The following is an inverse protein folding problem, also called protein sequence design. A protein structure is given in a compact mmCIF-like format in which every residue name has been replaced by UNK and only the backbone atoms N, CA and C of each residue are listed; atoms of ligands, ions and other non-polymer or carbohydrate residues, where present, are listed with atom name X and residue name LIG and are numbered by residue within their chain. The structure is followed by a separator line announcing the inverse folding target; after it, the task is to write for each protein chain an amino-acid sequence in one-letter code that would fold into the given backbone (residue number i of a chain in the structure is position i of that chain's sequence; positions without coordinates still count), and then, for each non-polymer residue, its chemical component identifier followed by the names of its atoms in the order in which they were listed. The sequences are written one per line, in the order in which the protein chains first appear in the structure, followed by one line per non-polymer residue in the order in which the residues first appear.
data_IF_486479446496
#
_entry.id   IF_486479446496
#
_cell.length_a   1.000
_cell.length_b   1.000
_cell.length_c   1.000
_cell.angle_alpha   90.00
_cell.angle_beta   90.00
_cell.angle_gamma   90.00
#
_symmetry.space_group_name_H-M   'P 1'
#
loop_
_entity.id
_entity.type
_entity.pdbx_description
1 polymer ?
#
# COMPACT_ATOMS: atom_id res chain seq x y z
N UNK A 1 26.68 5.35 -6.04
CA UNK A 1 25.95 6.16 -5.29
C UNK A 1 24.93 5.73 -4.86
N UNK A 2 24.19 5.58 -6.44
CA UNK A 2 22.88 4.84 -6.46
C UNK A 2 21.86 3.95 -5.14
N UNK A 3 23.46 3.08 -4.80
CA UNK A 3 22.77 1.82 -4.01
C UNK A 3 22.63 2.88 -2.51
N UNK A 4 23.81 3.33 -2.49
CA UNK A 4 23.87 4.15 -0.95
C UNK A 4 22.57 4.91 -0.87
N UNK A 5 22.10 6.09 -1.82
CA UNK A 5 20.89 6.65 -2.15
C UNK A 5 19.54 5.79 -1.20
N UNK A 6 19.36 4.76 -2.32
CA UNK A 6 18.59 3.91 -1.93
C UNK A 6 18.55 3.35 -0.50
N UNK A 7 19.68 2.43 -0.54
CA UNK A 7 19.29 2.10 1.28
C UNK A 7 19.34 2.95 2.34
N UNK A 8 19.79 4.38 2.12
CA UNK A 8 18.97 5.58 3.21
C UNK A 8 17.56 5.48 2.85
N UNK A 9 17.27 5.62 1.92
CA UNK A 9 16.26 6.24 1.81
C UNK A 9 14.58 5.49 1.88
N UNK A 10 14.92 4.04 1.70
CA UNK A 10 14.31 2.99 1.89
C UNK A 10 14.13 2.53 3.55
N UNK A 11 15.54 3.00 4.09
CA UNK A 11 15.99 2.45 5.63
C UNK A 11 15.00 3.49 6.54
N UNK A 12 14.89 4.85 6.06
CA UNK A 12 14.16 5.97 6.15
C UNK A 12 12.41 5.95 5.73
N UNK A 13 12.21 4.89 4.73
CA UNK A 13 10.61 4.73 4.61
C UNK A 13 9.96 3.97 5.72
N UNK A 14 11.15 2.70 6.15
CA UNK A 14 10.72 1.55 6.94
C UNK A 14 10.49 2.36 8.24
N UNK A 15 11.30 3.38 9.32
CA UNK A 15 11.38 4.13 10.63
C UNK A 15 9.77 4.85 10.21
N UNK A 16 9.58 5.30 9.26
CA UNK A 16 8.23 6.25 9.37
C UNK A 16 7.14 5.51 8.90
N UNK A 17 7.25 4.09 9.35
CA UNK A 17 6.32 3.72 9.13
C UNK A 17 5.28 3.00 7.86
N UNK A 18 6.36 3.49 6.57
CA UNK A 18 5.92 3.71 5.32
C UNK A 18 5.47 2.19 4.69
N UNK A 19 6.19 1.14 5.65
CA UNK A 19 6.20 -0.10 5.01
C UNK A 19 5.48 -0.90 6.36
N UNK A 20 5.09 -1.78 5.89
CA UNK A 20 4.57 -3.13 6.77
C UNK A 20 4.87 -4.25 6.28
N UNK A 21 5.51 -4.94 6.86
CA UNK A 21 6.59 -6.24 6.46
C UNK A 21 7.28 -5.97 5.08
N UNK A 22 7.26 -6.29 4.08
CA UNK A 22 7.95 -6.64 3.04
C UNK A 22 7.23 -5.31 1.77
N UNK A 23 5.93 -4.99 2.33
CA UNK A 23 5.09 -4.28 1.50
C UNK A 23 4.72 -2.75 1.72
N UNK A 24 5.10 -1.94 0.48
CA UNK A 24 4.85 -0.52 0.71
C UNK A 24 3.03 -0.54 1.57
N UNK A 25 2.75 0.17 2.17
CA UNK A 25 1.13 0.51 2.36
C UNK A 25 0.80 1.93 1.92
N UNK A 26 1.92 2.72 2.34
CA UNK A 26 1.78 4.37 1.54
C UNK A 26 1.77 4.61 0.31
N UNK A 27 1.67 3.56 -0.98
CA UNK A 27 2.07 4.22 -2.23
C UNK A 27 0.56 5.06 -2.76
N UNK A 28 1.41 5.70 -3.35
CA UNK A 28 0.20 6.70 -4.36
C UNK A 28 -0.39 5.58 -5.58
N UNK A 29 -2.03 5.56 -5.51
CA UNK A 29 -2.53 5.24 -6.37
C UNK A 29 -3.12 5.80 -7.68
N UNK A 30 -1.55 5.95 -8.51
CA UNK A 30 -1.77 6.73 -10.05
C UNK A 30 -1.81 5.92 -11.21
N UNK A 31 -1.70 4.57 -11.34
CA UNK A 31 -1.93 4.24 -12.15
C UNK A 31 -3.09 2.97 -11.87
N UNK A 32 -3.29 1.90 -13.06
CA UNK A 32 -4.06 0.20 -12.95
C UNK A 32 -3.00 -0.26 -12.24
N UNK A 33 -1.83 -0.64 -12.36
CA UNK A 33 -1.12 -1.56 -11.85
C UNK A 33 -1.32 -1.27 -10.04
N UNK A 34 -1.07 -0.29 -10.06
CA UNK A 34 -1.23 -0.09 -8.37
C UNK A 34 -2.63 -0.14 -7.93
N UNK A 35 -3.92 0.39 -8.67
CA UNK A 35 -4.92 -0.15 -8.20
C UNK A 35 -5.33 -1.40 -7.46
N UNK A 36 -4.84 -1.96 -8.68
CA UNK A 36 -4.66 -3.75 -8.78
C UNK A 36 -3.66 -4.44 -8.03
N UNK A 37 -2.82 -3.99 -7.59
CA UNK A 37 -1.44 -4.27 -6.37
C UNK A 37 -1.95 -3.91 -5.10
N UNK A 38 -2.81 -2.91 -4.96
CA UNK A 38 -3.22 -2.19 -3.81
C UNK A 38 -4.68 -2.63 -3.05
N UNK A 39 -5.21 -3.33 -4.19
CA UNK A 39 -6.57 -4.00 -4.09
C UNK A 39 -6.01 -5.04 -3.34
N UNK A 40 -5.46 -6.15 -4.34
CA UNK A 40 -5.11 -7.57 -3.70
C UNK A 40 -4.35 -7.33 -1.94
N UNK A 41 -3.50 -6.27 -1.88
CA UNK A 41 -3.01 -5.99 -0.39
C UNK A 41 -4.15 -5.61 0.75
N UNK A 42 -4.91 -5.09 0.22
CA UNK A 42 -6.25 -4.92 1.06
C UNK A 42 -6.37 -5.63 1.22
N UNK A 43 -7.10 -6.90 0.33
CA UNK A 43 -7.68 -8.37 0.01
C UNK A 43 -7.26 -9.16 1.10
N UNK A 44 -5.62 -9.41 0.89
CA UNK A 44 -4.71 -10.07 2.15
C UNK A 44 -4.95 -9.85 3.37
N UNK A 45 -4.83 -8.50 3.39
CA UNK A 45 -4.62 -7.74 5.42
C UNK A 45 -6.52 -7.82 5.60
N UNK A 46 -7.07 -7.63 4.87
CA UNK A 46 -8.39 -7.44 5.68
C UNK A 46 -9.80 -8.95 5.35
N UNK A 47 -9.06 -9.68 4.64
CA UNK A 47 -10.30 -10.95 4.25
C UNK A 47 -11.18 -10.61 3.38
N UNK A 48 -11.52 -9.20 2.78
CA UNK A 48 -12.43 -9.64 1.71
C UNK A 48 -12.39 -10.32 0.37
N UNK A 49 -13.36 -11.04 0.12
CA UNK A 49 -13.24 -12.04 -1.24
C UNK A 49 -13.81 -11.78 -2.13
N UNK A 50 -14.25 -10.34 -2.30
CA UNK A 50 -14.93 -9.41 -3.53
C UNK A 50 -13.70 -8.20 -3.99
N UNK A 51 -13.05 -8.88 -4.75
CA UNK A 51 -12.59 -7.55 -5.75
C UNK A 51 -12.90 -6.38 -5.61
N UNK A 52 -14.06 -6.07 -6.03
CA UNK A 52 -14.73 -4.60 -6.47
C UNK A 52 -14.76 -4.41 -5.04
N UNK A 53 -14.80 -5.09 -4.08
CA UNK A 53 -15.58 -4.10 -2.89
C UNK A 53 -14.10 -3.80 -2.60
N UNK A 54 -13.05 -4.40 -2.38
CA UNK A 54 -11.98 -3.86 -1.71
C UNK A 54 -11.23 -2.81 -2.63
N UNK A 55 -11.50 -2.74 -4.29
CA UNK A 55 -11.10 -1.51 -5.32
C UNK A 55 -11.75 -0.13 -4.92
N UNK A 56 -13.48 -0.49 -4.34
CA UNK A 56 -14.20 0.61 -4.01
C UNK A 56 -13.34 1.64 -3.06
N UNK A 57 -13.01 0.62 -1.74
CA UNK A 57 -12.52 0.59 -0.53
C UNK A 57 -11.50 1.65 -0.71
N UNK A 58 -10.56 0.95 -2.07
CA UNK A 58 -8.99 1.84 -1.82
C UNK A 58 -8.80 3.08 -2.78
N UNK A 59 -10.19 3.03 -3.49
CA UNK A 59 -9.86 4.43 -3.91
C UNK A 59 -10.76 5.42 -3.54
N UNK A 60 -11.82 5.52 -2.26
CA UNK A 60 -12.55 5.99 -1.89
C UNK A 60 -10.91 6.67 -0.15
N UNK A 61 -9.98 6.11 -0.01
CA UNK A 61 -9.42 6.48 1.10
C UNK A 61 -7.93 6.49 0.34
N UNK A 62 -7.82 6.52 -0.59
CA UNK A 62 -6.66 6.87 -1.92
C UNK A 62 -5.12 6.05 -1.31
N UNK A 63 -4.99 5.61 0.02
CA UNK A 63 -3.70 4.88 0.25
C UNK A 63 -3.93 3.16 0.99
N UNK A 64 -3.57 2.06 0.68
CA UNK A 64 -3.54 0.76 1.34
C UNK A 64 -4.00 1.18 3.05
N UNK A 65 -2.80 1.66 3.63
CA UNK A 65 -3.16 2.21 4.72
C UNK A 65 -4.13 2.76 5.57
N UNK A 66 -4.34 3.82 4.45
CA UNK A 66 -6.14 4.03 5.44
C UNK A 66 -6.74 3.43 5.02
N UNK A 67 -7.30 2.83 3.74
CA UNK A 67 -7.94 1.54 4.03
C UNK A 67 -8.23 0.94 5.29
N UNK A 68 -6.96 -0.01 5.47
CA UNK A 68 -6.88 -0.56 6.57
C UNK A 68 -7.23 0.17 8.14
N UNK A 69 -6.68 1.29 8.26
CA UNK A 69 -7.37 2.16 9.38
C UNK A 69 -8.68 2.34 9.57
N UNK A 70 -9.25 3.02 8.44
CA UNK A 70 -11.00 3.02 8.68
C UNK A 70 -11.89 1.89 8.42
N UNK A 71 -11.64 1.10 9.50
CA UNK A 71 -12.50 -0.21 9.50
C UNK A 71 -13.97 -0.27 9.76
#
# INVERSE_FOLDING_TARGET
QKMVLNMISTAVMICLGRVYDNRMVHMQITNEKLVDRGTLMLMEKTGINDYEEAKARLLKYGSVHSAIENK
#
